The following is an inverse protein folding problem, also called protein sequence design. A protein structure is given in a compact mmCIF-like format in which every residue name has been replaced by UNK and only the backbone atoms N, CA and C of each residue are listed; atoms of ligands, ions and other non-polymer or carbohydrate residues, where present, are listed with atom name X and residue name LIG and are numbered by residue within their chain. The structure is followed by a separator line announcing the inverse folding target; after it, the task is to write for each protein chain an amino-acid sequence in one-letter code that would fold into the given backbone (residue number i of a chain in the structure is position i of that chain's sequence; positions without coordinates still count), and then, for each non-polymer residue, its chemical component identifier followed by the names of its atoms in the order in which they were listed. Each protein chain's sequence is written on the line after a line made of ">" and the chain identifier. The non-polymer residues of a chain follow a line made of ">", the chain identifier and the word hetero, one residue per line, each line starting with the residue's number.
data_IF_548791265504
#
_entry.id   IF_548791265504
#
_cell.length_a   1.000
_cell.length_b   1.000
_cell.length_c   1.000
_cell.angle_alpha   90.00
_cell.angle_beta   90.00
_cell.angle_gamma   90.00
#
_symmetry.space_group_name_H-M   'P 1'
#
loop_
_entity.id
_entity.type
_entity.pdbx_description
1 polymer ?
#
# COMPACT_ATOMS: atom_id res chain seq x y z
N UNK A 1 -13.01 1.11 13.47
CA UNK A 1 -13.21 -0.18 14.54
C UNK A 1 -12.57 -1.62 14.48
N UNK A 2 -12.50 -2.34 13.59
CA UNK A 2 -12.35 -3.75 13.20
C UNK A 2 -10.38 -3.34 13.14
N UNK A 3 -10.14 -2.58 12.01
CA UNK A 3 -8.76 -2.19 11.86
C UNK A 3 -8.04 -2.21 13.34
N UNK A 4 -8.57 -0.62 13.85
CA UNK A 4 -7.68 -0.71 14.98
C UNK A 4 -7.67 -2.46 15.51
N UNK A 5 -8.63 -3.08 15.88
CA UNK A 5 -8.49 -4.26 16.94
C UNK A 5 -7.34 -5.31 16.10
N UNK A 6 -7.57 -5.20 14.82
CA UNK A 6 -6.84 -6.33 13.72
C UNK A 6 -5.46 -6.28 13.76
N UNK A 7 -4.93 -4.67 13.70
CA UNK A 7 -3.81 -3.98 13.66
C UNK A 7 -3.37 -4.54 15.00
N UNK A 8 -3.64 -4.28 15.76
CA UNK A 8 -2.94 -4.23 17.54
C UNK A 8 -3.07 -5.67 17.59
N UNK A 9 -4.24 -7.25 17.49
CA UNK A 9 -3.69 -8.01 17.36
C UNK A 9 -2.76 -8.86 16.80
N UNK A 10 -2.53 -8.22 15.43
CA UNK A 10 -1.41 -8.39 14.39
C UNK A 10 -0.12 -7.95 14.83
N UNK A 11 0.04 -6.78 15.52
CA UNK A 11 1.38 -6.70 16.37
C UNK A 11 1.54 -7.52 16.95
N UNK A 12 0.50 -7.87 17.91
CA UNK A 12 1.07 -9.01 19.03
C UNK A 12 1.39 -10.83 18.66
N UNK A 13 0.52 -10.67 18.12
CA UNK A 13 1.01 -12.03 16.94
C UNK A 13 2.03 -12.12 16.06
N UNK A 14 3.04 -11.07 15.29
CA UNK A 14 4.47 -11.11 14.79
C UNK A 14 4.96 -10.65 16.01
N UNK A 15 4.93 -9.92 17.23
CA UNK A 15 5.72 -9.97 18.02
C UNK A 15 6.01 -11.92 19.45
N UNK A 16 4.70 -12.64 19.32
CA UNK A 16 4.69 -13.92 19.74
C UNK A 16 5.74 -14.76 18.40
N UNK A 17 5.39 -14.80 17.36
CA UNK A 17 6.04 -15.42 16.30
C UNK A 17 7.10 -15.21 16.39
N UNK A 18 8.00 -14.01 16.45
CA UNK A 18 9.36 -13.67 16.62
C UNK A 18 10.08 -14.32 17.86
N UNK A 19 9.92 -14.14 18.96
CA UNK A 19 9.98 -14.51 20.22
C UNK A 19 9.86 -16.50 19.74
N UNK A 20 8.80 -17.15 19.07
CA UNK A 20 9.00 -18.34 19.27
C UNK A 20 10.13 -18.85 18.16
N UNK A 21 10.40 -18.06 17.26
CA UNK A 21 11.59 -17.99 16.28
C UNK A 21 12.85 -18.27 17.19
N UNK A 22 13.19 -16.91 17.56
CA UNK A 22 14.16 -17.00 19.18
C UNK A 22 14.29 -18.44 19.94
N UNK A 23 13.03 -19.27 19.87
CA UNK A 23 13.50 -19.84 20.94
C UNK A 23 13.12 -19.50 22.44
N UNK A 24 12.62 -18.61 22.24
CA UNK A 24 12.16 -17.81 23.84
C UNK A 24 10.37 -18.13 24.18
N UNK A 25 10.77 -18.80 25.36
CA UNK A 25 9.70 -18.94 25.50
C UNK A 25 7.90 -18.21 26.14
N UNK A 26 6.99 -18.80 26.59
CA UNK A 26 5.80 -17.49 26.72
C UNK A 26 6.06 -16.76 27.90
N UNK A 27 7.25 -16.75 28.88
CA UNK A 27 7.29 -15.53 29.62
C UNK A 27 7.94 -14.27 28.91
N UNK A 28 8.29 -14.47 28.14
CA UNK A 28 9.36 -13.83 27.27
C UNK A 28 8.19 -12.70 26.79
N UNK A 29 6.71 -13.14 26.28
CA UNK A 29 5.56 -12.43 26.17
C UNK A 29 4.93 -11.62 26.61
N UNK A 30 4.93 -10.16 26.32
CA UNK A 30 4.13 -9.38 27.17
C UNK A 30 3.36 -8.13 26.78
N UNK A 31 2.04 -8.36 26.77
CA UNK A 31 1.03 -6.96 25.98
C UNK A 31 0.77 -6.03 26.77
N UNK A 32 1.59 -4.77 26.11
CA UNK A 32 1.48 -3.55 26.78
C UNK A 32 0.18 -3.04 27.89
N UNK A 33 0.05 -3.02 28.90
CA UNK A 33 -0.68 -1.90 29.49
C UNK A 33 -1.57 -1.05 28.65
N UNK A 34 -0.93 0.18 28.15
CA UNK A 34 -1.43 1.08 27.42
C UNK A 34 -2.58 0.39 26.30
N UNK A 35 -1.56 -0.28 25.20
CA UNK A 35 -2.49 -1.00 24.49
C UNK A 35 -3.60 -1.99 24.71
N UNK A 36 -3.68 -2.60 26.30
CA UNK A 36 -4.78 -2.92 26.73
C UNK A 36 -5.82 -2.24 27.05
N UNK A 37 -5.21 -1.18 27.29
CA UNK A 37 -6.42 0.17 27.54
C UNK A 37 -7.03 0.42 26.23
N UNK A 38 -6.03 0.87 25.32
CA UNK A 38 -6.77 0.94 24.19
C UNK A 38 -7.76 0.08 23.36
N UNK A 39 -7.46 -1.08 23.08
CA UNK A 39 -8.21 -2.08 22.68
C UNK A 39 -9.80 -2.06 23.86
N UNK A 40 -9.40 -2.05 24.40
CA UNK A 40 -10.46 -2.25 25.57
C UNK A 40 -11.33 -0.72 25.06
N UNK A 41 -11.02 0.26 25.13
CA UNK A 41 -11.85 1.77 24.59
C UNK A 41 -11.88 1.23 23.20
N UNK A 42 -11.78 0.83 21.99
CA UNK A 42 -12.19 0.59 21.26
C UNK A 42 -13.72 0.10 20.78
N UNK A 43 -14.56 1.42 20.65
CA UNK A 43 -15.84 0.78 20.42
C UNK A 43 -16.43 -0.69 20.08
N UNK A 44 -17.04 -1.40 20.57
CA UNK A 44 -17.75 -2.70 20.27
C UNK A 44 -19.12 -2.10 20.77
N UNK A 45 -20.41 -3.00 19.88
CA UNK A 45 -21.48 -3.23 19.95
C UNK A 45 -22.04 -3.28 20.99
N UNK A 46 -21.50 -4.87 21.77
CA UNK A 46 -21.80 -5.83 22.61
C UNK A 46 -20.80 -5.45 23.83
N UNK A 47 -19.53 -4.83 23.57
CA UNK A 47 -18.60 -4.68 24.88
C UNK A 47 -17.65 -5.83 24.65
N UNK A 48 -16.90 -5.95 25.89
CA UNK A 48 -15.91 -7.48 25.72
C UNK A 48 -16.14 -8.19 27.10
N UNK A 49 -16.47 -9.20 27.37
CA UNK A 49 -16.36 -10.19 27.81
C UNK A 49 -15.48 -11.15 28.04
N UNK A 50 -15.58 -11.67 29.03
CA UNK A 50 -14.18 -12.97 29.38
C UNK A 50 -14.84 -14.21 29.46
N UNK A 51 -16.21 -13.82 29.74
CA UNK A 51 -17.38 -14.83 30.32
C UNK A 51 -16.90 -16.48 29.48
N UNK A 52 -16.99 -16.37 27.95
CA UNK A 52 -16.64 -17.34 27.21
C UNK A 52 -15.50 -18.28 26.88
N UNK A 53 -14.62 -17.57 27.93
CA UNK A 53 -13.16 -18.23 28.29
C UNK A 53 -13.42 -19.14 29.44
N UNK A 54 -14.74 -18.79 30.38
CA UNK A 54 -14.45 -19.85 31.70
C UNK A 54 -16.03 -20.42 32.19
N UNK A 55 -17.08 -19.76 31.26
CA UNK A 55 -17.88 -20.53 31.97
C UNK A 55 -18.95 -20.25 30.52
N UNK A 56 -19.59 -21.50 30.03
CA UNK A 56 -20.59 -21.47 29.17
C UNK A 56 -21.90 -21.07 29.75
N UNK A 57 -22.34 -19.92 29.00
CA UNK A 57 -24.11 -19.73 29.50
C UNK A 57 -24.16 -18.90 30.57
N UNK A 58 -23.08 -17.72 31.41
CA UNK A 58 -23.34 -16.94 32.89
C UNK A 58 -23.45 -15.42 32.43
N UNK A 59 -23.61 -15.31 33.38
CA UNK A 59 -24.12 -13.43 33.57
C UNK A 59 -22.83 -12.62 33.11
N UNK A 60 -21.65 -13.32 33.25
CA UNK A 60 -20.10 -12.62 32.87
C UNK A 60 -20.50 -12.80 31.20
N UNK A 61 -21.03 -13.19 30.86
CA UNK A 61 -20.99 -13.09 28.98
C UNK A 61 -22.16 -11.45 28.61
N UNK A 62 -22.47 -11.25 28.69
CA UNK A 62 -22.96 -9.91 28.80
C UNK A 62 -22.54 -8.71 29.41
N UNK A 63 -21.70 -7.88 28.89
CA UNK A 63 -21.44 -6.42 29.29
C UNK A 63 -22.52 -5.50 29.47
N UNK A 64 -23.17 -4.90 30.82
CA UNK A 64 -24.23 -4.02 31.08
C UNK A 64 -23.89 -3.05 31.01
N UNK A 65 -22.48 -2.70 31.04
CA UNK A 65 -21.62 -1.63 30.79
C UNK A 65 -21.43 -0.94 29.25
N UNK A 66 -22.61 0.18 28.77
CA UNK A 66 -22.07 0.39 27.28
C UNK A 66 -20.92 1.34 27.39
N UNK A 67 -19.96 0.16 26.47
CA UNK A 67 -18.32 1.16 26.10
C UNK A 67 -18.38 2.58 25.69
N UNK A 68 -17.56 3.79 26.16
CA UNK A 68 -17.68 5.39 26.11
C UNK A 68 -17.27 4.81 24.45
N UNK A 69 -18.40 5.53 23.64
CA UNK A 69 -17.99 5.46 22.16
C UNK A 69 -16.99 6.91 22.42
N UNK A 70 -15.63 6.80 21.40
CA UNK A 70 -15.07 8.28 21.41
C UNK A 70 -15.70 9.47 20.23
N UNK A 71 -17.34 9.37 20.34
CA UNK A 71 -17.99 10.38 19.63
C UNK A 71 -18.48 11.04 21.00
N UNK A 72 -18.04 10.98 22.17
CA UNK A 72 -18.06 12.11 23.34
C UNK A 72 -17.06 12.91 23.34
N UNK A 73 -16.51 13.47 21.91
CA UNK A 73 -15.17 14.90 22.07
C UNK A 73 -14.57 15.03 22.94
N UNK A 74 -13.83 14.00 23.83
CA UNK A 74 -12.80 13.90 24.38
C UNK A 74 -11.25 12.75 24.28
N UNK A 75 -12.16 12.11 22.97
CA UNK A 75 -10.06 11.32 22.16
C UNK A 75 -10.24 12.22 21.27
N UNK A 76 -9.14 12.90 21.48
CA UNK A 76 -8.20 13.34 20.27
C UNK A 76 -8.55 12.36 19.50
N UNK A 77 -8.89 12.66 18.33
CA UNK A 77 -9.20 11.48 17.14
C UNK A 77 -7.54 12.03 16.43
N UNK A 78 -6.35 10.80 16.67
CA UNK A 78 -5.45 10.77 15.82
C UNK A 78 -5.52 10.75 14.77
N UNK A 79 -5.35 11.76 13.77
CA UNK A 79 -5.52 11.30 12.46
C UNK A 79 -5.11 10.17 11.67
N UNK A 80 -5.89 9.81 11.40
CA UNK A 80 -5.33 8.20 10.79
C UNK A 80 -4.31 8.44 10.03
N UNK A 81 -3.27 8.15 10.01
CA UNK A 81 -2.04 7.95 8.83
C UNK A 81 -2.38 7.09 8.04
N UNK A 82 -3.08 7.17 6.96
CA UNK A 82 -3.32 6.85 5.93
C UNK A 82 -1.65 5.96 6.04
N UNK A 83 -1.61 4.69 6.12
CA UNK A 83 -0.84 4.02 5.86
C UNK A 83 -1.05 4.03 4.29
N UNK A 84 -0.68 4.11 3.08
CA UNK A 84 -0.39 4.18 2.14
C UNK A 84 0.51 2.76 1.65
N UNK A 85 0.11 1.71 1.59
CA UNK A 85 0.30 0.36 1.35
C UNK A 85 0.89 0.34 0.00
N UNK A 86 2.17 0.83 -0.26
CA UNK A 86 2.76 1.10 -2.00
C UNK A 86 3.43 0.11 -2.09
N UNK A 87 3.26 -0.26 -3.52
CA UNK A 87 3.30 -1.54 -4.12
C UNK A 87 4.74 -1.14 -4.51
N UNK A 88 6.11 -1.48 -4.30
CA UNK A 88 7.25 -1.44 -4.83
C UNK A 88 7.09 -1.73 -6.48
N UNK A 89 7.76 -1.07 -7.08
CA UNK A 89 8.15 -1.11 -8.95
C UNK A 89 9.61 -0.75 -9.40
N UNK A 90 9.67 -1.36 -10.32
CA UNK A 90 11.28 -1.14 -10.55
C UNK A 90 11.17 -0.18 -12.43
N UNK A 91 12.01 0.76 -12.43
CA UNK A 91 11.77 1.21 -13.68
C UNK A 91 13.14 1.86 -14.43
N UNK A 92 13.39 1.50 -15.74
CA UNK A 92 14.30 1.94 -16.88
C UNK A 92 13.92 3.19 -17.49
N UNK A 93 14.31 4.60 -17.54
CA UNK A 93 14.11 5.46 -18.42
C UNK A 93 15.15 5.98 -19.11
N UNK A 94 14.81 5.59 -20.34
CA UNK A 94 16.12 6.17 -21.56
C UNK A 94 15.66 7.26 -22.11
N UNK A 95 16.66 7.84 -22.71
CA UNK A 95 16.59 9.04 -23.02
C UNK A 95 18.02 9.37 -23.93
N UNK A 96 17.88 9.48 -25.57
CA UNK A 96 18.61 9.31 -26.50
C UNK A 96 18.12 10.90 -27.46
N UNK A 97 19.25 11.45 -27.74
CA UNK A 97 18.92 12.46 -28.69
C UNK A 97 18.35 12.15 -30.25
N UNK A 98 16.97 12.49 -30.29
CA UNK A 98 16.92 12.42 -31.93
C UNK A 98 16.10 10.95 -31.74
N UNK A 99 15.70 10.15 -30.41
CA UNK A 99 14.94 9.04 -30.49
C UNK A 99 13.60 9.66 -29.68
N UNK A 100 12.83 8.85 -29.15
CA UNK A 100 11.36 9.25 -28.29
C UNK A 100 12.20 8.63 -27.11
N UNK A 101 11.60 9.45 -25.72
CA UNK A 101 11.81 8.83 -24.28
C UNK A 101 11.01 7.56 -24.21
N UNK A 102 11.66 7.03 -23.99
CA UNK A 102 11.38 5.12 -23.41
C UNK A 102 11.46 5.25 -21.92
N UNK A 103 9.99 4.41 -21.25
CA UNK A 103 10.03 4.39 -20.23
C UNK A 103 9.73 2.73 -19.73
N UNK A 104 10.15 1.86 -19.29
CA UNK A 104 10.05 0.62 -18.92
C UNK A 104 9.61 0.51 -17.34
N UNK A 105 8.60 -0.12 -16.67
CA UNK A 105 8.38 -0.26 -15.54
C UNK A 105 7.87 -1.33 -15.19
N UNK A 106 8.38 -2.49 -14.22
CA UNK A 106 7.68 -3.56 -14.07
C UNK A 106 7.43 -3.39 -12.21
N UNK A 107 6.56 -4.64 -12.53
CA UNK A 107 5.95 -4.96 -10.93
C UNK A 107 5.72 -6.41 -10.80
N UNK A 108 6.41 -6.97 -10.14
CA UNK A 108 6.07 -8.81 -10.21
C UNK A 108 6.90 -9.18 -11.60
N UNK A 109 5.74 -10.48 -12.30
CA UNK A 109 6.08 -10.27 -13.55
C UNK A 109 5.57 -9.82 -14.42
N UNK A 110 4.84 -8.47 -14.37
CA UNK A 110 4.33 -7.63 -15.47
C UNK A 110 5.25 -6.46 -15.32
N UNK A 111 5.65 -6.15 -17.16
CA UNK A 111 6.30 -5.14 -17.33
C UNK A 111 5.79 -4.34 -18.35
N UNK A 112 5.69 -3.32 -18.68
CA UNK A 112 5.26 -2.16 -19.50
C UNK A 112 6.06 -1.22 -19.97
N UNK A 113 5.96 -0.48 -21.57
CA UNK A 113 6.87 -0.29 -22.17
C UNK A 113 6.00 1.17 -22.35
N UNK A 114 6.11 2.36 -22.15
CA UNK A 114 6.16 3.52 -22.54
C UNK A 114 6.90 4.20 -23.80
N UNK A 115 6.34 5.14 -24.68
CA UNK A 115 6.84 5.41 -25.44
C UNK A 115 6.65 6.85 -25.50
N UNK A 116 6.94 7.91 -25.00
CA UNK A 116 7.05 9.61 -24.79
C UNK A 116 7.11 10.18 -26.12
N UNK A 117 7.32 11.85 -25.71
CA UNK A 117 7.84 12.30 -26.39
C UNK A 117 9.41 12.01 -27.87
N UNK A 118 9.54 12.91 -28.31
CA UNK A 118 11.14 12.92 -29.05
C UNK A 118 11.81 13.82 -28.30
N UNK A 119 13.21 12.77 -27.96
CA UNK A 119 13.86 13.95 -27.37
C UNK A 119 15.21 14.63 -27.83
N UNK A 120 14.97 16.22 -27.48
CA UNK A 120 15.94 17.02 -28.30
C UNK A 120 17.02 17.22 -27.22
N UNK A 121 18.13 17.91 -28.57
CA UNK A 121 19.29 18.23 -28.13
C UNK A 121 19.64 19.45 -27.26
N UNK A 122 19.96 19.51 -26.17
CA UNK A 122 20.23 20.49 -25.40
C UNK A 122 20.92 21.53 -25.52
N UNK A 123 20.20 22.93 -26.11
CA UNK A 123 20.90 24.06 -26.67
C UNK A 123 21.50 24.80 -25.56
N UNK A 124 20.99 25.05 -24.44
CA UNK A 124 21.30 25.79 -23.05
C UNK A 124 21.87 24.94 -22.08
N UNK A 125 21.16 23.84 -21.25
CA UNK A 125 21.80 23.39 -20.11
C UNK A 125 20.78 22.24 -20.43
N UNK A 126 21.75 20.82 -20.48
CA UNK A 126 20.90 19.90 -20.32
C UNK A 126 20.60 19.14 -19.01
N UNK A 127 19.51 18.64 -19.56
CA UNK A 127 18.76 17.79 -18.11
C UNK A 127 19.41 16.98 -16.99
N UNK A 128 19.57 17.33 -15.86
CA UNK A 128 20.57 17.04 -14.65
C UNK A 128 19.51 15.93 -14.28
N UNK A 129 19.97 14.39 -14.19
CA UNK A 129 19.77 13.13 -13.95
C UNK A 129 19.05 13.11 -12.40
N UNK A 130 19.39 13.70 -11.73
CA UNK A 130 19.16 14.04 -10.44
C UNK A 130 18.05 14.79 -10.00
N UNK A 131 17.52 15.66 -11.16
CA UNK A 131 16.52 16.18 -11.39
C UNK A 131 15.02 15.24 -11.69
N UNK A 132 15.66 14.52 -13.04
CA UNK A 132 14.81 13.48 -13.34
C UNK A 132 14.68 12.86 -12.23
N UNK A 133 15.44 11.97 -11.87
CA UNK A 133 15.07 11.03 -10.90
C UNK A 133 14.00 11.44 -9.59
N UNK A 134 14.37 12.67 -9.21
CA UNK A 134 13.27 12.94 -8.58
C UNK A 134 12.03 13.14 -8.81
N UNK A 135 11.71 13.83 -10.40
CA UNK A 135 10.46 13.96 -10.69
C UNK A 135 10.00 12.81 -10.81
N UNK A 136 10.72 11.45 -11.22
CA UNK A 136 10.09 10.21 -11.86
C UNK A 136 9.57 9.41 -10.50
N UNK A 137 10.17 9.60 -9.42
CA UNK A 137 9.88 9.35 -7.61
C UNK A 137 8.40 9.85 -7.29
N UNK A 138 7.92 10.92 -7.85
CA UNK A 138 6.49 11.40 -7.35
C UNK A 138 5.58 10.81 -7.94
N UNK A 139 5.36 9.63 -7.18
CA UNK A 139 4.07 8.55 -7.23
C UNK A 139 3.10 8.68 -6.10
N UNK A 140 3.71 9.96 -5.57
CA UNK A 140 2.50 10.22 -4.27
C UNK A 140 0.56 9.82 -4.79
N UNK A 141 0.32 10.51 -5.45
CA UNK A 141 -0.99 9.63 -5.89
C UNK A 141 -1.47 8.00 -6.47
N UNK A 142 -0.45 7.97 -5.99
CA UNK A 142 -0.67 6.32 -6.55
C UNK A 142 -0.27 5.16 -5.96
N UNK A 143 -0.73 3.95 -5.93
CA UNK A 143 0.02 2.52 -5.37
C UNK A 143 0.73 2.04 -5.20
N UNK A 144 1.63 3.18 -6.06
CA UNK A 144 2.83 2.07 -6.50
C UNK A 144 3.97 3.05 -6.06
N UNK A 145 5.51 2.69 -5.57
CA UNK A 145 6.67 3.16 -5.26
C UNK A 145 7.79 2.85 -6.07
N UNK A 146 8.86 3.88 -6.64
CA UNK A 146 9.96 2.97 -7.33
C UNK A 146 10.94 3.04 -6.02
N UNK A 147 11.21 1.20 -6.18
CA UNK A 147 12.28 0.77 -5.31
C UNK A 147 13.83 0.63 -5.67
N UNK A 148 13.59 0.31 -7.40
CA UNK A 148 14.52 0.95 -8.02
C UNK A 148 14.48 1.82 -9.51
N UNK A 149 14.90 2.69 -9.85
CA UNK A 149 14.72 3.38 -10.79
C UNK A 149 16.40 4.04 -11.40
N UNK A 150 16.31 3.19 -13.06
CA UNK A 150 17.68 3.60 -13.37
C UNK A 150 16.96 4.34 -14.87
N UNK A 151 18.18 5.37 -14.47
CA UNK A 151 18.13 6.10 -15.94
C UNK A 151 18.96 6.79 -17.18
N UNK A 152 19.28 5.92 -18.31
CA UNK A 152 20.19 5.96 -18.76
C UNK A 152 20.02 6.92 -19.98
N UNK A 153 21.18 7.96 -20.21
CA UNK A 153 20.94 9.46 -21.00
C UNK A 153 22.04 9.05 -21.98
N UNK A 154 22.15 9.47 -23.20
CA UNK A 154 22.50 8.88 -24.65
C UNK A 154 23.11 11.19 -24.85
N UNK A 155 24.01 11.32 -24.70
CA UNK A 155 24.22 12.76 -24.86
C UNK A 155 23.72 13.93 -24.21
N UNK A 156 23.63 15.30 -24.88
CA UNK A 156 22.92 16.36 -24.08
C UNK A 156 21.68 16.47 -24.21
N UNK A 157 21.00 15.79 -23.53
CA UNK A 157 19.29 15.49 -23.62
C UNK A 157 18.60 17.05 -23.36
N UNK A 158 17.34 17.16 -23.92
CA UNK A 158 16.74 18.28 -23.17
C UNK A 158 15.29 17.59 -23.33
N UNK A 159 14.45 17.77 -22.28
CA UNK A 159 12.62 17.24 -22.51
C UNK A 159 11.93 18.14 -21.60
N UNK A 160 10.89 18.59 -22.03
CA UNK A 160 9.97 19.27 -20.49
C UNK A 160 10.21 18.40 -19.84
N UNK A 161 9.94 18.93 -18.99
CA UNK A 161 9.32 18.52 -17.24
C UNK A 161 7.59 17.49 -17.49
N UNK A 162 7.02 18.41 -18.41
CA UNK A 162 5.69 18.19 -18.35
C UNK A 162 5.58 16.51 -19.34
N UNK A 163 6.83 16.69 -20.10
CA UNK A 163 6.43 15.13 -21.32
C UNK A 163 7.33 14.22 -20.08
N UNK A 164 7.93 14.18 -18.99
CA UNK A 164 8.44 13.55 -18.14
C UNK A 164 7.21 12.86 -17.39
N UNK A 165 6.52 13.79 -16.83
CA UNK A 165 5.34 13.57 -15.79
C UNK A 165 4.24 12.59 -16.83
N UNK A 166 3.82 13.08 -18.17
CA UNK A 166 3.55 12.15 -18.83
C UNK A 166 3.23 11.06 -19.39
N UNK A 167 4.90 10.56 -19.57
CA UNK A 167 5.39 9.56 -19.24
C UNK A 167 5.34 8.65 -18.21
N UNK A 168 5.78 9.55 -16.98
CA UNK A 168 5.56 8.37 -15.53
C UNK A 168 3.45 8.24 -15.75
N UNK A 169 2.85 9.27 -15.89
CA UNK A 169 1.52 8.44 -15.55
C UNK A 169 0.75 7.83 -16.50
N UNK A 170 1.43 7.80 -17.86
CA UNK A 170 1.25 6.72 -18.81
C UNK A 170 1.51 5.61 -18.06
N UNK A 171 3.17 5.23 -17.68
CA UNK A 171 3.65 4.35 -17.70
C UNK A 171 3.09 3.55 -16.52
N UNK A 172 2.49 4.20 -15.60
CA UNK A 172 2.27 3.54 -13.97
C UNK A 172 0.65 3.32 -14.62
N UNK A 173 -0.32 4.06 -15.40
CA UNK A 173 -1.47 3.44 -15.70
C UNK A 173 -1.60 2.54 -16.80
N UNK A 174 -0.61 2.50 -17.58
CA UNK A 174 -0.25 1.02 -18.06
C UNK A 174 0.04 -0.28 -17.32
N UNK A 175 0.26 0.36 -16.58
CA UNK A 175 1.08 -0.80 -15.97
C UNK A 175 -0.13 -1.80 -14.45
N UNK A 176 -0.65 -0.66 -14.23
CA UNK A 176 -2.22 -0.40 -13.40
C UNK A 176 -3.25 -1.66 -14.35
N UNK A 177 -3.24 -1.41 -15.28
CA UNK A 177 -4.18 -1.90 -15.98
C UNK A 177 -3.95 -3.27 -16.70
N UNK A 178 -2.40 -3.56 -16.95
CA UNK A 178 -2.00 -4.96 -16.80
C UNK A 178 -2.19 -5.86 -15.81
N UNK A 179 -2.03 -5.48 -14.71
CA UNK A 179 -2.13 -6.11 -13.33
C UNK A 179 -3.73 -6.37 -13.48
N UNK A 180 -4.73 -5.55 -13.35
CA UNK A 180 -5.52 -5.91 -13.32
C UNK A 180 -6.21 -6.82 -14.15
N UNK A 181 -5.64 -6.62 -15.63
CA UNK A 181 -6.22 -7.59 -16.48
C UNK A 181 -5.60 -9.24 -16.26
N UNK A 182 -4.55 -9.42 -15.47
CA UNK A 182 -4.13 -10.67 -15.02
C UNK A 182 -5.47 -11.12 -13.45
N UNK A 183 -5.81 -10.40 -12.72
CA UNK A 183 -6.73 -10.59 -12.06
C UNK A 183 -7.94 -10.57 -12.22
N UNK A 184 -8.54 -10.38 -13.58
CA UNK A 184 -10.01 -9.96 -14.12
C UNK A 184 -10.69 -11.75 -14.14
N UNK A 185 -11.20 -11.81 -13.36
CA UNK A 185 -11.98 -13.56 -13.56
C UNK A 185 -12.92 -13.61 -14.70
N UNK A 186 -12.34 -14.88 -15.72
CA UNK A 186 -12.73 -14.93 -16.80
C UNK A 186 -14.26 -15.20 -16.17
N UNK A 187 -15.33 -14.42 -17.12
CA UNK A 187 -17.19 -14.32 -16.54
C UNK A 187 -17.26 -16.12 -16.71
N UNK A 188 -17.52 -16.96 -15.61
CA UNK A 188 -18.02 -18.58 -15.58
C UNK A 188 -19.29 -18.12 -15.74
N UNK A 189 -19.63 -18.15 -17.25
CA UNK A 189 -20.73 -18.59 -17.88
C UNK A 189 -21.86 -19.07 -17.18
N UNK A 190 -22.51 -18.40 -16.50
CA UNK A 190 -23.59 -18.93 -15.18
C UNK A 190 -24.72 -19.28 -16.40
N UNK A 191 -24.59 -20.05 -16.94
CA UNK A 191 -25.83 -20.84 -17.83
C UNK A 191 -26.90 -21.60 -16.96
N UNK A 192 -27.71 -20.33 -16.65
CA UNK A 192 -28.89 -20.81 -15.97
C UNK A 192 -29.76 -21.42 -16.79
N UNK A 193 -29.61 -22.86 -16.79
CA UNK A 193 -30.47 -24.15 -17.22
C UNK A 193 -31.89 -23.25 -16.71
N UNK A 194 -32.57 -23.52 -18.09
CA UNK A 194 -34.27 -23.09 -17.41
C UNK A 194 -34.71 -23.99 -17.61
N UNK A 195 -35.26 -24.44 -16.30
CA UNK A 195 -36.41 -25.92 -15.65
C UNK A 195 -37.28 -25.68 -16.20
N UNK A 196 -37.45 -26.29 -17.74
CA UNK A 196 -38.77 -26.54 -17.97
C UNK A 196 -40.31 -27.55 -17.57
#
# INVERSE_FOLDING_TARGET
>A
YVYTVVKMYRKYADQYLKLQKEGKGKSSYHVSEADKRELLATYQRRGYCEGYYYQHNGKDMVSLKRPKNGRDGSAEEKPWQDIKVQEKINGILTLSVGNRAKLTVSCGDVTVECIGQEVQAAQKQPLDPARIEKQMRKTGNTEFTFDNLEILIEGNVFLPMQALNELRREGIEELTEQIQMQYRREDAGCGMKKAT
#
